data_IF_249104755168
#
_entry.id   IF_249104755168
#
_cell.length_a   1.000
_cell.length_b   1.000
_cell.length_c   1.000
_cell.angle_alpha   90.00
_cell.angle_beta   90.00
_cell.angle_gamma   90.00
#
_symmetry.space_group_name_H-M   'P 1'
#
loop_
_entity.id
_entity.type
_entity.pdbx_description
1 polymer ?
#
# COMPACT_ATOMS: atom_id res chain seq x y z
N UNK A 1 49.59 35.46 -28.97
CA UNK A 1 50.95 35.03 -28.71
C UNK A 1 50.96 33.01 -28.66
N UNK A 2 51.70 33.00 -29.11
CA UNK A 2 52.29 31.39 -29.64
C UNK A 2 51.08 29.98 -29.14
N UNK A 3 50.90 29.50 -30.92
CA UNK A 3 50.39 27.94 -31.41
C UNK A 3 51.45 27.55 -31.46
N UNK A 4 51.71 25.92 -31.05
CA UNK A 4 53.31 24.78 -31.25
C UNK A 4 52.99 23.92 -30.08
N UNK A 5 52.58 22.72 -30.03
CA UNK A 5 52.82 21.96 -31.22
C UNK A 5 52.59 20.24 -30.74
N UNK A 6 51.52 19.57 -31.45
CA UNK A 6 51.85 18.14 -31.39
C UNK A 6 52.88 17.07 -30.76
N UNK A 7 52.87 16.26 -29.83
CA UNK A 7 53.67 15.04 -29.89
C UNK A 7 53.15 13.67 -29.67
N UNK A 8 53.24 12.52 -30.26
CA UNK A 8 52.76 11.58 -30.11
C UNK A 8 53.66 10.60 -29.55
N UNK A 9 53.19 9.18 -28.84
CA UNK A 9 54.15 8.59 -28.68
C UNK A 9 53.40 7.47 -28.11
N UNK A 10 52.72 6.05 -28.55
CA UNK A 10 52.97 4.70 -28.62
C UNK A 10 53.98 4.29 -27.19
N UNK A 11 53.28 3.71 -25.98
CA UNK A 11 54.02 1.89 -25.62
C UNK A 11 53.34 1.22 -24.60
N UNK A 12 53.17 0.19 -25.89
CA UNK A 12 52.58 -1.18 -25.37
C UNK A 12 53.65 -1.49 -23.72
N UNK A 13 52.76 -2.33 -22.99
CA UNK A 13 53.04 -2.78 -21.98
C UNK A 13 52.21 -4.31 -21.27
N UNK A 14 52.64 -5.08 -22.14
CA UNK A 14 52.26 -6.45 -21.54
C UNK A 14 52.87 -7.13 -20.79
N UNK A 15 51.81 -8.57 -19.76
CA UNK A 15 52.12 -9.20 -19.15
C UNK A 15 52.62 -8.30 -17.70
N UNK A 16 51.58 -9.65 -16.47
CA UNK A 16 52.05 -11.15 -15.94
C UNK A 16 50.61 -11.32 -15.22
N UNK A 17 50.21 -12.57 -15.63
CA UNK A 17 48.93 -13.10 -14.86
C UNK A 17 49.44 -13.60 -13.62
N UNK A 18 48.83 -13.51 -12.43
CA UNK A 18 48.74 -13.98 -11.38
C UNK A 18 47.78 -14.72 -10.61
N UNK A 19 46.95 -15.68 -11.27
CA UNK A 19 46.00 -16.46 -10.51
C UNK A 19 45.99 -16.64 -9.05
N UNK A 20 45.48 -16.11 -8.20
CA UNK A 20 44.88 -16.45 -7.27
C UNK A 20 43.04 -16.88 -6.49
N UNK A 21 43.58 -18.38 -6.78
CA UNK A 21 42.18 -19.30 -6.45
C UNK A 21 41.74 -18.58 -4.81
N UNK A 22 41.51 -17.23 -4.82
CA UNK A 22 40.80 -18.03 -3.64
C UNK A 22 38.87 -18.47 -3.54
N UNK A 23 38.90 -19.74 -3.40
CA UNK A 23 37.91 -19.87 -2.75
C UNK A 23 37.31 -19.54 -1.79
N UNK A 24 35.87 -18.41 -2.68
CA UNK A 24 35.56 -17.52 -1.12
C UNK A 24 33.99 -19.20 -1.02
N UNK A 25 34.11 -19.22 0.05
CA UNK A 25 32.86 -19.91 0.20
C UNK A 25 31.70 -19.14 0.12
N UNK A 26 30.84 -19.43 -0.47
CA UNK A 26 29.62 -18.74 -0.89
C UNK A 26 28.89 -18.43 0.62
N UNK A 27 28.67 -17.51 0.95
CA UNK A 27 28.16 -17.34 2.35
C UNK A 27 26.46 -17.46 1.41
N UNK A 28 26.09 -18.58 1.97
CA UNK A 28 24.40 -18.64 1.78
C UNK A 28 23.63 -17.52 2.30
N UNK A 29 23.22 -17.13 1.21
CA UNK A 29 21.79 -15.87 1.81
C UNK A 29 21.11 -16.30 2.53
N UNK A 30 21.52 -15.80 3.69
CA UNK A 30 20.23 -16.18 4.42
C UNK A 30 19.00 -15.45 4.54
N UNK A 31 18.32 -16.25 3.77
CA UNK A 31 16.30 -16.24 3.54
C UNK A 31 16.29 -15.29 4.56
N UNK A 32 16.04 -14.45 5.39
CA UNK A 32 15.27 -13.63 6.60
C UNK A 32 14.23 -12.78 5.46
N UNK A 33 13.29 -14.18 4.69
CA UNK A 33 12.31 -13.51 4.28
C UNK A 33 11.58 -13.06 5.16
N UNK A 34 11.42 -11.61 6.04
CA UNK A 34 10.86 -10.86 6.51
C UNK A 34 9.80 -10.08 5.79
N UNK A 35 9.32 -10.65 4.97
CA UNK A 35 8.09 -10.09 4.05
C UNK A 35 7.05 -8.71 4.77
N UNK A 36 8.19 -7.64 5.29
CA UNK A 36 7.16 -7.11 6.18
C UNK A 36 6.34 -6.21 5.26
N UNK A 37 5.08 -6.63 6.01
CA UNK A 37 3.76 -6.59 4.85
C UNK A 37 3.15 -4.91 4.84
N UNK A 38 3.33 -4.45 3.70
CA UNK A 38 3.30 -2.56 3.69
C UNK A 38 1.72 -2.56 3.11
N UNK A 39 1.12 -1.69 3.78
CA UNK A 39 -0.22 -1.37 3.12
C UNK A 39 -0.05 0.01 2.60
N UNK A 40 -1.21 0.20 1.71
CA UNK A 40 -1.48 1.44 1.01
C UNK A 40 -2.91 2.29 1.34
N UNK A 41 -2.94 3.34 1.13
CA UNK A 41 -3.88 4.43 1.21
C UNK A 41 -4.24 4.53 -0.24
N UNK A 42 -5.61 4.95 -0.63
CA UNK A 42 -6.16 5.52 -1.76
C UNK A 42 -4.69 6.94 -2.72
N UNK A 43 -4.11 7.15 -2.16
CA UNK A 43 -3.44 8.10 -2.67
C UNK A 43 -1.69 7.45 -2.77
N UNK A 44 -1.89 6.12 -2.44
CA UNK A 44 -0.74 5.50 -2.84
C UNK A 44 0.53 5.87 -1.49
N UNK A 45 0.22 6.35 -0.75
CA UNK A 45 0.69 6.14 0.94
C UNK A 45 1.04 5.25 1.34
N UNK A 46 2.40 4.59 1.97
CA UNK A 46 2.75 3.40 2.10
C UNK A 46 2.65 3.36 3.85
N UNK A 47 2.25 2.52 4.47
CA UNK A 47 2.16 2.25 6.02
C UNK A 47 2.66 1.11 6.31
N UNK A 48 3.60 0.67 7.80
CA UNK A 48 4.11 -0.36 8.13
C UNK A 48 2.48 -1.33 8.66
N UNK A 49 1.67 -0.97 9.45
CA UNK A 49 1.01 -1.42 10.03
C UNK A 49 -1.32 -0.75 9.37
N UNK A 50 -1.82 -2.20 9.06
CA UNK A 50 -3.30 -1.79 8.76
C UNK A 50 -3.96 -0.66 9.22
N UNK A 51 -3.92 -0.52 10.78
CA UNK A 51 -4.26 0.09 11.90
C UNK A 51 -3.55 1.81 11.08
N UNK A 52 -2.68 2.06 10.68
CA UNK A 52 -2.39 3.47 10.01
C UNK A 52 -2.87 3.87 8.50
N UNK A 53 -3.71 2.44 8.21
CA UNK A 53 -4.71 3.15 6.81
C UNK A 53 -5.42 4.12 6.52
N UNK A 54 -5.30 5.07 6.05
CA UNK A 54 -6.31 6.11 6.04
C UNK A 54 -7.28 5.66 4.96
N UNK A 55 -8.70 5.87 5.71
CA UNK A 55 -9.58 6.27 4.57
C UNK A 55 -10.00 7.55 4.50
N UNK A 56 -10.63 8.31 3.21
CA UNK A 56 -11.11 9.48 2.94
C UNK A 56 -12.66 9.33 2.61
N UNK A 57 -13.52 10.49 3.22
CA UNK A 57 -14.41 10.47 2.78
C UNK A 57 -14.35 11.38 1.24
N UNK A 58 -15.82 12.09 0.74
CA UNK A 58 -15.67 12.84 -0.54
C UNK A 58 -15.18 14.11 0.13
N UNK A 59 -15.23 14.93 1.06
CA UNK A 59 -15.27 15.90 1.91
C UNK A 59 -13.61 16.38 2.01
N UNK A 60 -13.20 14.86 2.49
CA UNK A 60 -11.41 14.51 2.87
C UNK A 60 -11.17 14.71 4.07
N UNK A 61 -12.18 14.12 5.01
CA UNK A 61 -11.99 14.19 6.22
C UNK A 61 -11.83 12.46 6.23
N UNK A 62 -10.54 12.09 7.30
CA UNK A 62 -9.75 11.28 7.54
C UNK A 62 -10.45 10.25 8.42
N UNK A 63 -10.46 9.08 8.12
CA UNK A 63 -10.74 7.70 9.12
C UNK A 63 -9.90 6.46 8.77
N UNK A 64 -9.87 6.78 10.62
CA UNK A 64 -8.52 5.48 11.12
C UNK A 64 -9.26 4.63 11.68
N UNK A 65 -8.96 3.23 11.51
CA UNK A 65 -9.10 1.92 12.46
C UNK A 65 -8.71 2.06 13.66
N UNK A 66 -9.67 1.52 14.46
CA UNK A 66 -9.77 1.36 16.01
C UNK A 66 -10.00 -0.01 16.01
N UNK A 67 -9.12 -1.07 16.76
CA UNK A 67 -9.91 -2.13 17.40
C UNK A 67 -10.08 -1.64 19.03
N UNK A 68 -11.22 -1.88 19.40
CA UNK A 68 -11.41 -1.64 21.04
C UNK A 68 -11.59 -3.25 21.37
N UNK A 69 -11.52 -3.23 23.02
CA UNK A 69 -11.17 -4.14 23.67
C UNK A 69 -11.97 -5.32 23.72
N UNK A 70 -13.47 -5.00 22.86
CA UNK A 70 -13.75 -6.12 22.32
C UNK A 70 -13.75 -6.57 21.41
N UNK A 71 -12.52 -6.32 20.89
CA UNK A 71 -12.06 -6.87 19.26
C UNK A 71 -12.61 -6.77 18.22
N UNK A 72 -13.82 -5.29 18.18
CA UNK A 72 -14.80 -5.20 17.76
C UNK A 72 -13.91 -3.69 16.95
N UNK A 73 -14.21 -3.80 14.96
CA UNK A 73 -13.74 -2.72 14.36
C UNK A 73 -13.81 -1.79 14.48
N UNK A 74 -13.76 -0.56 15.18
CA UNK A 74 -14.37 0.73 14.63
C UNK A 74 -13.49 1.98 13.18
N UNK A 75 -14.22 3.10 13.16
CA UNK A 75 -13.74 3.73 12.36
C UNK A 75 -13.79 5.02 13.04
N UNK A 76 -12.67 5.66 13.12
CA UNK A 76 -12.82 7.13 13.71
C UNK A 76 -12.10 8.31 13.17
N UNK A 77 -13.34 9.19 12.90
CA UNK A 77 -13.14 10.52 12.00
C UNK A 77 -12.02 11.26 12.77
N UNK A 78 -10.68 11.50 12.46
CA UNK A 78 -9.73 12.62 13.05
C UNK A 78 -10.00 13.54 13.13
N UNK A 79 -10.81 14.31 12.89
CA UNK A 79 -10.85 15.77 13.12
C UNK A 79 -12.57 15.76 14.11
N UNK A 80 -13.46 14.83 14.35
CA UNK A 80 -14.27 15.22 15.37
C UNK A 80 -14.54 14.13 16.47
N UNK A 81 -13.34 12.84 16.37
CA UNK A 81 -13.23 11.82 17.16
C UNK A 81 -14.73 10.58 17.66
N UNK A 82 -15.29 11.41 16.49
CA UNK A 82 -16.39 10.01 16.17
C UNK A 82 -16.20 8.58 16.05
N UNK A 83 -16.87 8.13 16.00
CA UNK A 83 -16.52 6.65 15.94
C UNK A 83 -17.83 5.60 15.77
N UNK A 84 -17.16 4.89 13.93
CA UNK A 84 -18.47 4.58 13.57
C UNK A 84 -17.78 3.01 13.63
N UNK A 85 -18.83 2.05 13.60
CA UNK A 85 -19.28 1.05 13.92
C UNK A 85 -18.78 0.31 12.18
N UNK A 86 -17.78 -0.55 12.17
CA UNK A 86 -16.96 -0.77 11.05
C UNK A 86 -17.85 -2.18 10.17
N UNK A 87 -18.66 -2.68 10.55
CA UNK A 87 -19.72 -3.57 10.23
C UNK A 87 -20.76 -2.84 9.39
N UNK A 88 -20.30 -1.68 9.72
CA UNK A 88 -21.67 -0.70 8.60
C UNK A 88 -21.11 0.39 8.17
N UNK A 89 -19.47 0.15 8.19
CA UNK A 89 -18.60 1.14 7.42
C UNK A 89 -18.05 0.33 5.75
N UNK A 90 -18.13 1.16 4.98
CA UNK A 90 -17.94 0.78 3.58
C UNK A 90 -17.14 1.77 2.73
N UNK A 91 -16.72 1.37 1.26
CA UNK A 91 -16.01 2.39 0.56
C UNK A 91 -16.55 1.95 -0.83
N UNK A 92 -17.01 3.32 -1.44
CA UNK A 92 -17.20 3.33 -2.59
C UNK A 92 -16.67 3.36 -4.21
N UNK A 93 -17.36 2.86 -5.39
CA UNK A 93 -16.08 2.54 -6.40
C UNK A 93 -15.64 3.39 -6.51
N UNK A 94 -15.57 4.97 -6.25
CA UNK A 94 -14.33 5.90 -6.48
C UNK A 94 -13.52 5.50 -5.37
N UNK A 95 -13.58 4.52 -4.44
CA UNK A 95 -12.37 4.53 -3.03
C UNK A 95 -12.82 5.18 -2.12
N UNK A 96 -13.84 5.94 -1.89
CA UNK A 96 -13.95 6.84 -0.63
C UNK A 96 -15.22 6.15 0.72
N UNK A 97 -14.67 6.37 1.86
CA UNK A 97 -15.21 5.95 2.92
C UNK A 97 -16.54 6.41 3.20
N UNK A 98 -17.61 5.76 2.91
CA UNK A 98 -19.01 5.38 3.35
C UNK A 98 -19.51 5.24 4.78
N UNK A 99 -20.43 5.65 4.97
CA UNK A 99 -20.59 5.06 6.41
C UNK A 99 -22.66 4.90 6.18
N UNK A 100 -23.39 3.38 6.69
CA UNK A 100 -24.54 3.37 6.40
C UNK A 100 -25.51 3.01 7.50
N UNK A 101 -25.49 4.58 8.18
CA UNK A 101 -26.13 4.83 9.36
C UNK A 101 -27.85 3.81 9.37
N UNK A 102 -28.56 3.92 8.14
CA UNK A 102 -29.48 3.44 8.16
C UNK A 102 -29.92 1.96 7.93
N UNK A 103 -28.84 1.06 7.96
CA UNK A 103 -28.75 -0.15 7.46
C UNK A 103 -29.46 -0.72 6.17
N UNK A 104 -29.93 0.73 5.37
CA UNK A 104 -30.01 0.67 3.78
C UNK A 104 -29.50 -0.10 2.92
N UNK A 105 -27.90 -0.36 2.76
CA UNK A 105 -27.17 -1.30 1.50
C UNK A 105 -27.36 -2.57 1.89
N UNK A 106 -27.49 -3.43 1.06
CA UNK A 106 -27.68 -5.35 0.81
C UNK A 106 -27.15 -5.26 0.11
N UNK A 107 -26.46 -6.78 1.04
CA UNK A 107 -25.22 -7.44 0.11
C UNK A 107 -25.74 -8.15 -1.58
N UNK A 108 -24.94 -7.81 -2.03
CA UNK A 108 -24.93 -8.31 -3.82
C UNK A 108 -25.37 -10.09 -3.88
N UNK A 109 -26.19 -10.35 -4.30
CA UNK A 109 -26.39 -11.77 -4.77
C UNK A 109 -25.14 -12.25 -5.04
N UNK A 110 -24.98 -13.25 -4.61
CA UNK A 110 -23.51 -14.00 -5.44
C UNK A 110 -22.22 -13.09 -4.72
N UNK A 111 -21.95 -12.38 -4.11
CA UNK A 111 -21.21 -11.78 -3.25
C UNK A 111 -20.56 -12.39 -1.61
N UNK A 112 -19.81 -11.71 -1.15
CA UNK A 112 -19.93 -12.05 0.07
C UNK A 112 -19.29 -10.19 0.99
N UNK A 113 -18.99 -9.63 0.51
CA UNK A 113 -18.91 -8.17 0.88
C UNK A 113 -19.25 -7.14 0.14
N UNK A 114 -19.72 -7.21 -1.20
CA UNK A 114 -20.39 -6.00 -2.30
C UNK A 114 -21.80 -5.80 -1.85
N UNK A 115 -22.21 -4.59 -1.60
CA UNK A 115 -23.04 -4.13 -1.20
C UNK A 115 -23.76 -3.06 -2.23
N UNK A 116 -25.16 -2.89 -2.32
CA UNK A 116 -25.81 -2.39 -3.04
C UNK A 116 -26.90 -1.44 -2.45
N UNK A 117 -26.76 -0.02 -2.70
CA UNK A 117 -28.44 0.68 -1.94
C UNK A 117 -29.68 0.69 -3.00
N UNK A 118 -30.87 1.06 -2.92
CA UNK A 118 -32.07 1.28 -4.02
C UNK A 118 -31.56 1.96 -4.80
N UNK A 119 -30.78 2.86 -5.15
CA UNK A 119 -30.62 3.00 -6.86
C UNK A 119 -29.87 2.34 -7.59
N UNK A 120 -29.28 1.31 -6.63
CA UNK A 120 -27.97 0.82 -7.27
C UNK A 120 -26.96 0.98 -7.46
N UNK A 121 -26.09 1.81 -6.84
CA UNK A 121 -24.69 2.45 -6.36
C UNK A 121 -24.45 1.23 -5.56
N UNK A 122 -23.20 0.97 -5.82
CA UNK A 122 -22.25 -0.33 -5.36
C UNK A 122 -20.92 0.26 -4.17
N UNK A 123 -21.05 -0.63 -3.07
CA UNK A 123 -20.36 -0.18 -1.83
C UNK A 123 -19.56 -1.54 -1.79
N UNK A 124 -18.34 -1.15 -1.09
CA UNK A 124 -17.80 -2.51 -0.41
C UNK A 124 -17.48 -2.50 1.13
N UNK A 125 -17.50 -3.58 1.76
CA UNK A 125 -17.60 -3.58 3.27
C UNK A 125 -16.19 -3.27 3.60
N UNK A 126 -15.86 -2.33 4.35
CA UNK A 126 -14.24 -1.35 4.45
C UNK A 126 -13.48 -2.79 4.69
N UNK A 127 -13.83 -3.75 5.51
CA UNK A 127 -12.45 -4.56 5.87
C UNK A 127 -12.32 -5.67 4.77
N UNK A 128 -12.85 -5.36 3.35
CA UNK A 128 -12.57 -6.26 2.54
C UNK A 128 -11.55 -5.44 1.20
N UNK A 129 -11.29 -4.72 1.45
CA UNK A 129 -10.91 -3.24 0.93
C UNK A 129 -9.29 -3.16 0.84
N UNK A 130 -8.27 -3.27 0.22
CA UNK A 130 -7.23 -2.57 -0.16
C UNK A 130 -6.75 -2.06 -1.12
N UNK A 131 -5.61 -1.42 -0.96
CA UNK A 131 -5.05 -0.58 -2.13
C UNK A 131 -3.28 -1.33 -2.48
N UNK A 132 -3.29 -1.45 -3.63
CA UNK A 132 -1.75 -1.43 -4.05
C UNK A 132 -1.05 0.18 -4.19
N UNK A 133 0.31 -0.44 -4.52
CA UNK A 133 1.04 0.20 -4.48
C UNK A 133 0.84 1.73 -5.30
N UNK A 134 -0.21 1.30 -6.28
CA UNK A 134 -0.03 2.62 -7.25
C UNK A 134 -1.48 3.19 -6.48
N UNK A 135 -2.37 2.91 -5.31
CA UNK A 135 -3.41 3.52 -5.08
C UNK A 135 -4.56 3.27 -5.50
N UNK A 136 -4.45 2.26 -6.32
CA UNK A 136 -5.77 1.29 -6.77
C UNK A 136 -6.27 0.37 -5.64
N UNK A 137 -7.68 0.75 -6.07
CA UNK A 137 -8.37 -0.61 -4.99
C UNK A 137 -8.58 -1.82 -5.60
N UNK A 138 -8.18 -2.76 -4.47
CA UNK A 138 -8.99 -4.19 -4.80
C UNK A 138 -9.93 -4.39 -3.61
N UNK A 139 -10.47 -5.57 -4.35
CA UNK A 139 -11.52 -5.65 -3.18
C UNK A 139 -11.31 -7.66 -2.93
N UNK A 140 -11.06 -7.91 -1.79
CA UNK A 140 -11.02 -9.46 -1.74
C UNK A 140 -11.72 -10.35 -0.56
#
# INVERSE_FOLDING_TARGET
>A
MKKITKITSLLLCVVIAFAFTSCKKADEPSDNNNSDTVYYDKNAVAYDNMEDVKFYDKNGDVYLLSIGEDYMPDYINQSTGEKYNGFDCYVDEDGYFVYDSTASFKLKSGTMSTYNDANGNTYYQIASVEWDSSGKMTVN
#
